data_IF_147317112268
#
_entry.id   IF_147317112268
#
_cell.length_a   1.000
_cell.length_b   1.000
_cell.length_c   1.000
_cell.angle_alpha   90.00
_cell.angle_beta   90.00
_cell.angle_gamma   90.00
#
_symmetry.space_group_name_H-M   'P 1'
#
loop_
_entity.id
_entity.type
_entity.pdbx_description
1 polymer ?
#
# COMPACT_ATOMS: atom_id res chain seq x y z
N UNK A 1 38.42 -38.01 -23.92
CA UNK A 1 37.29 -38.31 -25.04
C UNK A 1 36.41 -37.43 -25.08
N UNK A 2 36.30 -37.01 -25.85
CA UNK A 2 35.31 -36.04 -25.98
C UNK A 2 33.59 -36.29 -25.72
N UNK A 3 33.38 -35.60 -25.01
CA UNK A 3 31.02 -35.81 -24.62
C UNK A 3 30.14 -35.13 -25.23
N UNK A 4 29.55 -35.68 -25.90
CA UNK A 4 28.12 -35.04 -26.03
C UNK A 4 26.92 -35.18 -25.07
N UNK A 5 26.58 -34.16 -24.60
CA UNK A 5 25.18 -34.09 -23.96
C UNK A 5 24.52 -33.55 -24.70
N UNK A 6 22.88 -34.07 -24.66
CA UNK A 6 21.40 -33.62 -25.28
C UNK A 6 20.81 -34.32 -24.31
N UNK A 7 19.75 -33.09 -24.43
CA UNK A 7 18.14 -33.48 -24.05
C UNK A 7 17.36 -33.85 -24.81
N UNK A 8 16.15 -34.50 -25.04
CA UNK A 8 15.25 -35.01 -25.40
C UNK A 8 15.56 -34.80 -27.32
N UNK A 9 16.97 -35.77 -27.33
CA UNK A 9 17.45 -35.75 -28.63
C UNK A 9 18.41 -34.43 -28.95
N UNK A 10 18.22 -33.51 -28.46
CA UNK A 10 18.60 -32.18 -28.31
C UNK A 10 20.61 -31.72 -27.89
N UNK A 11 21.25 -31.19 -28.78
CA UNK A 11 22.24 -31.04 -27.52
C UNK A 11 22.63 -30.21 -27.21
N UNK A 12 22.84 -30.58 -25.82
CA UNK A 12 22.98 -29.25 -24.95
C UNK A 12 24.05 -28.69 -24.61
N UNK A 13 25.08 -29.83 -24.89
CA UNK A 13 26.56 -29.15 -24.11
C UNK A 13 27.92 -30.27 -24.76
N UNK A 14 28.70 -29.53 -24.94
CA UNK A 14 29.81 -30.33 -25.23
C UNK A 14 30.93 -30.53 -23.69
N UNK A 15 31.80 -31.86 -23.62
CA UNK A 15 32.91 -31.71 -22.60
C UNK A 15 33.75 -32.80 -23.27
N UNK A 16 35.02 -32.72 -21.99
CA UNK A 16 36.25 -33.51 -22.61
C UNK A 16 36.28 -34.02 -21.28
N UNK A 17 36.55 -35.92 -21.15
CA UNK A 17 37.04 -36.21 -19.78
C UNK A 17 38.41 -35.89 -19.67
N UNK A 18 38.81 -35.67 -18.09
CA UNK A 18 39.72 -35.67 -17.19
C UNK A 18 40.68 -36.99 -17.76
N UNK A 19 42.11 -37.00 -17.26
CA UNK A 19 42.93 -38.60 -17.51
C UNK A 19 42.26 -39.51 -16.66
N UNK A 20 41.73 -39.28 -15.42
CA UNK A 20 40.58 -40.22 -14.61
C UNK A 20 39.60 -40.87 -14.88
N UNK A 21 39.23 -39.89 -16.03
CA UNK A 21 37.41 -40.63 -17.05
C UNK A 21 36.42 -39.90 -16.60
N UNK A 22 36.81 -38.69 -15.45
CA UNK A 22 36.01 -37.21 -14.85
C UNK A 22 35.37 -36.93 -15.57
N UNK A 23 34.31 -35.99 -15.41
CA UNK A 23 33.60 -35.01 -16.59
C UNK A 23 32.75 -34.51 -15.68
N UNK A 24 32.82 -33.30 -16.13
CA UNK A 24 31.71 -32.09 -15.59
C UNK A 24 31.10 -30.84 -16.19
N UNK A 25 29.97 -30.96 -16.95
CA UNK A 25 29.37 -30.25 -17.98
C UNK A 25 28.12 -29.38 -16.65
N UNK A 26 27.86 -28.01 -17.36
CA UNK A 26 26.47 -27.05 -17.15
C UNK A 26 25.86 -27.63 -18.25
N UNK A 27 24.70 -27.65 -17.96
CA UNK A 27 23.52 -27.56 -19.18
C UNK A 27 22.69 -26.71 -18.97
N UNK A 28 21.96 -25.91 -20.11
CA UNK A 28 20.83 -24.95 -19.52
C UNK A 28 19.61 -25.47 -20.49
N UNK A 29 18.88 -25.70 -19.64
CA UNK A 29 17.79 -26.23 -20.00
C UNK A 29 16.67 -25.02 -20.23
N UNK A 30 15.53 -24.97 -21.45
CA UNK A 30 14.74 -23.83 -21.46
C UNK A 30 13.64 -23.72 -20.45
N UNK A 31 12.87 -25.05 -20.19
CA UNK A 31 11.95 -24.71 -19.34
C UNK A 31 11.71 -25.89 -18.48
N UNK A 32 11.08 -25.87 -17.24
CA UNK A 32 10.74 -26.60 -16.21
C UNK A 32 10.12 -27.95 -16.58
N UNK A 33 10.14 -28.98 -16.44
CA UNK A 33 10.01 -30.70 -16.93
C UNK A 33 11.15 -31.49 -16.99
N UNK A 34 10.40 -32.99 -17.10
CA UNK A 34 11.06 -33.89 -17.02
C UNK A 34 12.11 -34.07 -18.50
N UNK A 35 13.02 -34.00 -18.19
CA UNK A 35 14.16 -34.87 -19.49
C UNK A 35 14.86 -36.24 -19.63
N UNK A 36 14.59 -36.56 -20.54
CA UNK A 36 15.82 -37.71 -21.12
C UNK A 36 17.01 -36.94 -21.48
N UNK A 37 18.07 -37.51 -20.60
CA UNK A 37 19.66 -36.81 -20.94
C UNK A 37 20.00 -37.79 -21.59
N UNK A 38 20.82 -37.93 -22.72
CA UNK A 38 21.61 -38.55 -23.41
C UNK A 38 23.28 -37.88 -23.36
N UNK A 39 24.03 -39.14 -23.13
CA UNK A 39 25.32 -38.56 -23.02
C UNK A 39 26.09 -39.61 -23.98
N UNK A 40 27.09 -39.41 -25.06
CA UNK A 40 27.84 -40.26 -25.92
C UNK A 40 28.93 -39.66 -25.97
N UNK A 41 30.17 -40.70 -25.71
CA UNK A 41 31.31 -40.86 -26.06
C UNK A 41 32.25 -42.08 -26.91
N UNK A 42 32.31 -41.69 -28.06
CA UNK A 42 32.56 -42.71 -29.00
C UNK A 42 31.13 -43.38 -29.19
N UNK A 43 31.40 -45.38 -29.23
CA UNK A 43 30.74 -45.70 -29.49
C UNK A 43 29.14 -46.13 -28.24
N UNK A 44 30.06 -45.66 -27.07
CA UNK A 44 29.18 -45.85 -25.19
C UNK A 44 28.61 -44.45 -25.77
N UNK A 45 27.35 -45.30 -24.75
CA UNK A 45 26.35 -44.17 -24.16
C UNK A 45 25.65 -44.20 -23.12
N UNK A 46 25.16 -43.61 -22.36
CA UNK A 46 24.46 -43.79 -21.37
C UNK A 46 23.26 -42.53 -21.44
N UNK A 47 22.01 -43.00 -20.71
CA UNK A 47 20.64 -42.46 -20.92
C UNK A 47 20.53 -42.36 -19.39
N UNK A 48 19.70 -41.13 -18.97
CA UNK A 48 18.98 -40.85 -17.47
C UNK A 48 17.76 -39.89 -17.82
N UNK A 49 16.89 -40.04 -16.86
CA UNK A 49 16.18 -38.46 -16.73
C UNK A 49 16.19 -38.10 -15.47
N UNK A 50 15.99 -36.83 -15.54
CA UNK A 50 16.40 -35.57 -14.98
C UNK A 50 14.86 -34.76 -14.87
N UNK A 51 14.15 -34.54 -13.58
CA UNK A 51 13.45 -33.31 -13.38
C UNK A 51 14.01 -31.79 -13.21
N UNK A 52 13.79 -30.75 -13.88
CA UNK A 52 14.23 -29.66 -13.80
C UNK A 52 12.99 -28.60 -13.21
N UNK A 53 13.49 -28.04 -12.24
CA UNK A 53 12.51 -27.47 -11.47
C UNK A 53 13.31 -25.50 -11.48
N UNK A 54 12.85 -24.64 -12.01
CA UNK A 54 13.47 -23.55 -11.89
C UNK A 54 13.32 -22.81 -10.96
N UNK A 55 14.55 -22.16 -9.88
CA UNK A 55 14.72 -21.81 -8.61
C UNK A 55 13.20 -20.69 -8.41
N UNK A 56 12.22 -20.34 -7.66
CA UNK A 56 11.45 -19.26 -7.58
C UNK A 56 12.30 -18.17 -6.99
N UNK A 57 12.25 -16.95 -8.17
CA UNK A 57 12.62 -15.46 -7.84
C UNK A 57 12.41 -15.11 -6.46
N UNK A 58 13.72 -14.28 -6.22
CA UNK A 58 13.61 -14.40 -4.66
C UNK A 58 12.24 -12.50 -4.69
N UNK A 59 11.70 -12.76 -3.27
CA UNK A 59 10.73 -11.36 -3.52
C UNK A 59 10.78 -11.21 -1.62
N UNK A 60 11.04 -9.80 -1.66
CA UNK A 60 11.11 -9.80 0.05
C UNK A 60 11.05 -8.05 -0.24
N UNK A 61 9.62 -7.83 0.67
CA UNK A 61 9.31 -6.88 1.10
C UNK A 61 10.00 -5.76 2.16
N UNK A 62 10.61 -5.11 2.00
CA UNK A 62 11.05 -4.37 3.26
C UNK A 62 10.81 -2.83 4.17
N UNK A 63 9.72 -2.09 3.02
CA UNK A 63 8.83 -1.12 3.36
C UNK A 63 7.67 -1.10 2.59
N UNK A 64 7.00 -0.24 3.63
CA UNK A 64 6.93 0.11 4.58
C UNK A 64 6.78 -0.75 6.02
N UNK A 65 7.19 -0.76 6.84
CA UNK A 65 7.33 -1.54 8.09
C UNK A 65 5.98 -1.12 9.04
N UNK A 66 5.59 0.45 9.16
CA UNK A 66 3.97 0.71 9.45
C UNK A 66 2.70 0.53 8.29
N UNK A 67 2.18 -0.18 8.34
CA UNK A 67 1.29 -0.47 7.33
C UNK A 67 -0.04 0.36 7.48
N UNK A 68 0.00 1.08 8.00
CA UNK A 68 -1.12 2.16 8.75
C UNK A 68 -0.18 3.75 7.96
N UNK A 69 -0.94 4.73 7.55
CA UNK A 69 -0.90 6.04 7.11
C UNK A 69 -2.27 6.94 6.86
N UNK A 70 -1.68 8.38 6.44
CA UNK A 70 -2.61 9.00 6.55
C UNK A 70 -2.77 9.39 5.27
N UNK A 71 -1.64 9.56 3.92
CA UNK A 71 -1.22 10.24 3.17
C UNK A 71 -2.53 9.28 2.06
N UNK A 72 -2.45 10.18 0.92
CA UNK A 72 -2.62 9.29 -0.55
C UNK A 72 -2.19 8.35 -1.23
N UNK A 73 -0.74 8.22 -1.28
CA UNK A 73 -0.07 7.16 -1.64
C UNK A 73 1.43 6.36 0.05
N UNK A 74 1.70 5.65 -0.43
CA UNK A 74 2.95 4.88 -0.01
C UNK A 74 4.00 4.50 -0.76
N UNK A 75 4.63 3.96 -0.27
CA UNK A 75 6.27 3.94 -1.14
C UNK A 75 6.35 2.34 -0.41
N UNK A 76 6.51 1.51 -1.70
CA UNK A 76 6.78 -0.05 -1.29
C UNK A 76 8.01 -0.55 -1.33
N UNK A 77 8.88 -0.75 -0.84
CA UNK A 77 10.21 -1.51 -1.01
C UNK A 77 10.56 -2.29 -0.83
N UNK A 78 11.69 -3.41 -1.88
CA UNK A 78 11.89 -4.38 -1.11
C UNK A 78 13.06 -5.08 -1.99
N UNK A 79 13.39 -5.92 -2.34
CA UNK A 79 14.37 -6.93 -2.75
C UNK A 79 13.90 -7.94 -3.25
N UNK A 80 14.60 -8.19 -4.89
CA UNK A 80 13.92 -9.15 -5.66
C UNK A 80 15.44 -9.77 -6.65
N UNK A 81 15.33 -10.52 -7.28
CA UNK A 81 16.59 -10.90 -8.54
C UNK A 81 16.94 -9.77 -9.06
N UNK A 82 18.44 -9.51 -9.09
CA UNK A 82 18.96 -8.14 -9.88
C UNK A 82 18.03 -7.97 -11.32
N UNK A 83 17.57 -7.02 -11.98
CA UNK A 83 16.75 -6.60 -12.87
C UNK A 83 15.61 -7.29 -12.95
N UNK A 84 14.84 -8.04 -12.32
CA UNK A 84 13.67 -8.78 -12.39
C UNK A 84 12.47 -7.75 -12.41
N UNK A 85 11.23 -7.50 -12.90
CA UNK A 85 10.16 -6.98 -13.05
C UNK A 85 9.29 -7.27 -11.54
N UNK A 86 9.03 -6.50 -11.30
CA UNK A 86 8.20 -6.12 -9.69
C UNK A 86 6.20 -5.87 -10.34
N UNK A 87 5.15 -6.90 -10.47
CA UNK A 87 4.08 -6.25 -11.37
C UNK A 87 3.26 -5.94 -9.44
N UNK A 88 2.92 -4.98 -9.48
CA UNK A 88 2.07 -4.36 -8.17
C UNK A 88 0.54 -4.64 -8.94
N UNK A 89 -0.59 -5.34 -8.18
CA UNK A 89 -1.74 -5.70 -8.34
C UNK A 89 -2.66 -5.08 -7.14
N UNK A 90 -4.07 -4.85 -7.19
CA UNK A 90 -4.64 -4.27 -5.77
C UNK A 90 -5.81 -3.26 -6.80
N UNK A 91 -7.00 -3.30 -6.01
CA UNK A 91 -8.09 -2.11 -5.89
C UNK A 91 -8.14 -1.60 -7.33
N UNK A 92 -8.05 -2.01 -8.41
CA UNK A 92 -8.41 -1.11 -9.65
C UNK A 92 -6.57 -0.45 -9.87
N UNK A 93 -5.68 -0.69 -9.03
CA UNK A 93 -4.11 -0.29 -9.74
C UNK A 93 -3.33 -1.94 -10.44
N UNK A 94 -2.97 -1.57 -11.27
CA UNK A 94 -2.17 -2.35 -12.34
C UNK A 94 -0.73 -1.96 -12.60
N UNK A 95 0.75 -1.66 -12.14
CA UNK A 95 1.55 -1.12 -12.19
C UNK A 95 3.19 -2.18 -12.38
N UNK A 96 3.55 -1.62 -12.58
CA UNK A 96 4.90 -2.52 -12.83
C UNK A 96 6.68 -1.68 -12.22
N UNK A 97 7.29 -2.47 -11.53
CA UNK A 97 8.90 -1.13 -11.67
C UNK A 97 10.15 -2.54 -11.94
N UNK A 98 10.84 -1.90 -12.18
CA UNK A 98 12.26 -3.05 -12.76
C UNK A 98 13.23 -2.76 -11.35
N UNK A 99 13.31 -3.27 -11.10
CA UNK A 99 14.28 -3.96 -9.69
C UNK A 99 16.04 -3.43 -10.83
N UNK A 100 16.48 -2.69 -9.64
CA UNK A 100 18.24 -2.20 -10.68
C UNK A 100 19.16 -3.47 -10.02
N UNK A 101 20.26 -2.97 -10.81
CA UNK A 101 21.59 -4.33 -10.56
C UNK A 101 21.49 -4.93 -9.31
N UNK A 102 21.45 -4.20 -7.96
CA UNK A 102 21.01 -4.76 -6.88
C UNK A 102 20.35 -5.66 -6.36
N UNK A 103 19.09 -5.99 -7.11
CA UNK A 103 17.54 -6.22 -7.38
C UNK A 103 17.03 -5.49 -6.01
N UNK A 104 17.20 -4.35 -5.88
CA UNK A 104 16.52 -3.18 -4.69
C UNK A 104 15.48 -2.77 -5.94
N UNK A 105 14.16 -2.85 -5.52
CA UNK A 105 12.81 -1.88 -6.14
C UNK A 105 12.23 -0.97 -5.40
N UNK A 106 11.64 -0.04 -5.73
CA UNK A 106 10.81 1.14 -4.73
C UNK A 106 9.34 1.38 -6.03
N UNK A 107 8.19 1.06 -5.53
CA UNK A 107 6.82 1.51 -6.22
C UNK A 107 6.43 2.39 -5.54
N UNK A 108 5.40 3.17 -5.83
CA UNK A 108 4.39 3.78 -4.80
C UNK A 108 2.82 3.35 -5.65
N UNK A 109 2.75 3.19 -4.21
CA UNK A 109 0.95 2.47 -4.07
C UNK A 109 0.17 3.53 -3.82
N UNK A 110 -0.75 3.75 -4.66
CA UNK A 110 -2.50 5.42 -4.26
C UNK A 110 -3.16 4.49 -3.46
N UNK A 111 -3.69 5.18 -2.19
CA UNK A 111 -5.26 5.18 -2.06
C UNK A 111 -6.14 5.88 -1.42
N UNK A 112 -6.82 6.50 -2.54
CA UNK A 112 -7.34 7.81 -2.73
C UNK A 112 -8.41 7.68 -1.61
N UNK A 113 -9.31 6.74 -1.25
CA UNK A 113 -10.17 6.49 0.00
C UNK A 113 -9.34 5.83 1.34
N UNK A 114 -10.00 6.07 2.45
CA UNK A 114 -9.73 5.71 3.65
C UNK A 114 -10.20 4.31 3.47
N UNK A 115 -9.54 2.95 4.03
CA UNK A 115 -10.00 1.45 4.26
C UNK A 115 -8.52 0.93 4.03
N UNK A 116 -9.50 -0.79 4.26
CA UNK A 116 -8.00 -1.54 4.19
C UNK A 116 -7.78 -2.17 2.84
N UNK A 117 -6.58 -1.60 2.16
CA UNK A 117 -6.80 -2.68 0.64
C UNK A 117 -5.45 -4.04 0.83
N UNK A 118 -5.35 -4.93 0.07
CA UNK A 118 -4.10 -6.05 -0.30
C UNK A 118 -3.85 -5.60 -1.91
N UNK A 119 -2.72 -6.06 -1.59
CA UNK A 119 -1.84 -5.31 -2.86
C UNK A 119 -0.55 -6.59 -3.14
N UNK A 120 -1.05 -7.59 -4.24
CA UNK A 120 0.02 -8.16 -4.56
C UNK A 120 0.91 -8.06 -5.37
N UNK A 121 2.21 -8.08 -4.95
CA UNK A 121 3.65 -8.11 -5.99
C UNK A 121 3.78 -9.27 -6.48
N UNK A 122 4.10 -9.30 -7.99
CA UNK A 122 5.08 -10.86 -8.48
C UNK A 122 6.00 -10.44 -9.35
N UNK A 123 7.06 -10.85 -8.26
CA UNK A 123 8.35 -10.75 -9.42
C UNK A 123 8.73 -11.45 -10.39
N UNK A 124 9.20 -11.49 -11.14
CA UNK A 124 9.40 -11.93 -12.74
C UNK A 124 10.94 -11.65 -12.98
N UNK A 125 11.57 -12.90 -13.00
CA UNK A 125 13.14 -12.43 -12.88
C UNK A 125 13.35 -13.97 -14.30
N UNK A 126 14.70 -13.67 -15.12
CA UNK A 126 14.97 -14.53 -16.25
C UNK A 126 15.35 -15.54 -15.43
N UNK A 127 15.29 -16.90 -16.10
CA UNK A 127 16.17 -18.24 -15.00
C UNK A 127 15.40 -18.84 -14.26
N UNK A 128 14.36 -17.68 -13.64
CA UNK A 128 13.20 -17.85 -12.33
C UNK A 128 12.21 -18.53 -12.85
N UNK A 129 11.04 -19.19 -11.51
CA UNK A 129 10.33 -19.24 -11.57
C UNK A 129 9.28 -17.68 -11.03
N UNK A 130 8.34 -17.43 -11.51
CA UNK A 130 7.53 -16.28 -10.54
C UNK A 130 7.17 -16.51 -8.92
N UNK A 131 7.75 -15.96 -8.47
CA UNK A 131 7.10 -15.48 -7.02
C UNK A 131 6.33 -13.78 -6.63
N UNK A 132 5.07 -14.81 -5.29
CA UNK A 132 4.23 -13.36 -5.22
C UNK A 132 4.60 -13.63 -3.55
N UNK A 133 4.26 -12.00 -3.05
CA UNK A 133 3.75 -11.44 -1.74
C UNK A 133 2.51 -10.92 -1.45
N UNK A 134 2.55 -10.56 -0.89
CA UNK A 134 1.24 -10.03 -0.25
C UNK A 134 1.45 -8.99 0.47
N UNK A 135 1.50 -7.38 0.70
CA UNK A 135 1.24 -6.38 1.78
C UNK A 135 -0.58 -5.74 1.89
N UNK A 136 -0.47 -5.90 2.94
CA UNK A 136 -1.92 -5.45 3.17
C UNK A 136 -1.64 -3.63 4.12
N UNK A 137 -2.63 -3.02 3.58
CA UNK A 137 -2.26 -1.52 3.65
C UNK A 137 -3.68 -1.16 4.17
N UNK A 138 -3.34 0.21 5.42
CA UNK A 138 -4.42 0.83 5.79
C UNK A 138 -4.17 2.34 5.75
N UNK A 139 -5.59 2.88 5.15
CA UNK A 139 -5.14 4.25 4.57
C UNK A 139 -6.08 4.45 5.75
N UNK A 140 -5.99 5.79 6.48
CA UNK A 140 -6.67 6.61 7.59
C UNK A 140 -6.94 7.85 6.62
N UNK A 141 -8.54 8.79 7.13
CA UNK A 141 -8.37 10.06 6.97
C UNK A 141 -7.47 10.73 7.43
N UNK A 142 -7.12 12.21 6.82
CA UNK A 142 -6.02 12.96 7.32
C UNK A 142 -7.23 13.90 8.31
N UNK A 143 -7.41 14.43 9.17
CA UNK A 143 -8.06 15.44 10.46
C UNK A 143 -8.67 16.24 9.48
N UNK A 144 -7.31 17.08 8.06
CA UNK A 144 -8.54 17.87 7.09
C UNK A 144 -9.61 17.28 6.64
N UNK A 145 -9.30 15.90 5.91
CA UNK A 145 -10.33 14.88 5.08
C UNK A 145 -11.59 14.65 6.26
N UNK A 146 -11.52 14.18 7.42
CA UNK A 146 -12.37 14.35 8.56
C UNK A 146 -13.45 15.49 8.33
N UNK A 147 -12.19 16.81 8.50
CA UNK A 147 -13.35 17.87 8.68
C UNK A 147 -14.03 18.22 7.49
N UNK A 148 -12.95 17.91 6.67
CA UNK A 148 -14.36 18.16 5.33
C UNK A 148 -16.00 17.22 4.83
N UNK A 149 -15.39 16.14 5.49
CA UNK A 149 -16.58 15.48 5.40
C UNK A 149 -17.31 15.71 6.42
N UNK A 150 -17.28 16.01 7.61
CA UNK A 150 -18.06 16.33 8.61
C UNK A 150 -18.99 17.76 8.33
N UNK A 151 -17.79 18.52 7.39
CA UNK A 151 -18.68 19.53 7.44
C UNK A 151 -20.24 19.63 5.99
N UNK A 152 -19.71 18.25 4.81
CA UNK A 152 -20.27 17.92 4.10
C UNK A 152 -21.65 17.57 4.54
N UNK A 153 -21.99 16.84 5.92
CA UNK A 153 -23.24 16.48 6.14
C UNK A 153 -23.93 17.91 7.41
N UNK A 154 -23.50 18.53 7.14
CA UNK A 154 -23.75 19.71 7.88
C UNK A 154 -24.64 20.88 7.35
N UNK A 155 -25.95 20.97 7.90
CA UNK A 155 -27.16 21.85 6.75
C UNK A 155 -26.22 23.56 7.26
N UNK A 156 -26.48 24.41 6.67
CA UNK A 156 -26.30 25.76 6.90
C UNK A 156 -27.32 26.19 7.40
N UNK A 157 -26.79 26.94 8.93
CA UNK A 157 -28.02 27.60 9.71
C UNK A 157 -27.56 28.88 9.77
N UNK A 158 -28.66 30.22 10.34
CA UNK A 158 -27.81 30.87 10.86
C UNK A 158 -28.59 30.89 12.28
N UNK A 159 -27.80 31.60 13.11
CA UNK A 159 -28.50 31.70 14.65
C UNK A 159 -30.17 32.36 14.47
N UNK A 160 -30.39 33.16 14.02
CA UNK A 160 -31.43 33.95 13.71
C UNK A 160 -32.60 32.97 13.53
N UNK A 161 -32.42 32.26 12.50
CA UNK A 161 -33.02 30.92 12.30
C UNK A 161 -33.39 29.62 13.22
N UNK A 162 -32.30 29.90 13.74
CA UNK A 162 -32.00 28.75 14.62
C UNK A 162 -33.10 28.99 15.81
N UNK A 163 -32.80 30.09 16.63
CA UNK A 163 -33.87 30.08 17.77
C UNK A 163 -35.60 30.99 16.77
N UNK A 164 -35.53 31.17 15.77
CA UNK A 164 -36.91 31.09 15.55
C UNK A 164 -37.81 30.01 15.35
N UNK A 165 -37.15 29.10 15.26
CA UNK A 165 -37.65 27.58 15.06
C UNK A 165 -36.72 26.10 15.26
N UNK A 166 -36.38 26.14 16.55
CA UNK A 166 -35.43 25.66 17.03
C UNK A 166 -35.84 24.15 16.68
N UNK A 167 -36.97 23.66 17.12
CA UNK A 167 -37.63 22.07 17.13
C UNK A 167 -37.24 21.70 15.58
N UNK A 168 -37.58 22.24 14.57
CA UNK A 168 -37.15 22.15 13.25
C UNK A 168 -35.59 21.21 12.66
N UNK A 169 -34.43 22.26 14.11
CA UNK A 169 -32.86 21.97 13.81
C UNK A 169 -32.87 20.79 14.75
N UNK A 170 -33.79 20.63 15.73
CA UNK A 170 -33.57 19.49 17.09
C UNK A 170 -33.28 18.00 16.04
N UNK A 171 -31.70 17.45 16.61
CA UNK A 171 -30.92 16.46 15.97
C UNK A 171 -30.34 16.63 14.71
N UNK A 172 -30.36 17.62 14.14
CA UNK A 172 -29.57 17.99 12.98
C UNK A 172 -28.37 18.42 13.35
N UNK A 173 -27.30 18.51 12.64
CA UNK A 173 -26.01 18.56 12.84
C UNK A 173 -25.71 19.94 11.74
N UNK A 174 -25.05 21.30 12.69
CA UNK A 174 -24.93 22.11 11.73
C UNK A 174 -23.65 23.02 12.23
N UNK A 175 -23.19 23.72 11.70
CA UNK A 175 -22.06 24.68 11.83
C UNK A 175 -22.63 25.84 11.65
N UNK A 176 -21.95 26.61 13.48
CA UNK A 176 -22.17 28.15 13.42
C UNK A 176 -20.64 28.50 14.11
N UNK A 177 -20.78 29.75 13.35
CA UNK A 177 -19.33 30.23 13.99
C UNK A 177 -19.87 31.73 14.86
N UNK A 178 -18.96 31.54 15.93
CA UNK A 178 -19.06 32.50 17.53
C UNK A 178 -18.09 32.83 18.00
N UNK A 179 -18.05 33.66 18.78
CA UNK A 179 -16.74 34.42 19.67
C UNK A 179 -17.16 33.56 20.91
N UNK A 180 -16.12 32.58 21.63
CA UNK A 180 -16.27 32.33 22.68
C UNK A 180 -16.31 33.59 23.97
N UNK A 181 -17.08 33.77 24.79
CA UNK A 181 -16.62 34.93 25.54
C UNK A 181 -16.80 34.94 26.83
N UNK A 182 -16.99 33.42 27.50
CA UNK A 182 -17.01 32.76 28.97
C UNK A 182 -16.76 31.39 28.54
N UNK A 183 -16.15 30.27 29.57
CA UNK A 183 -16.78 28.95 29.67
C UNK A 183 -17.66 29.17 31.15
N UNK A 184 -18.52 28.26 31.18
CA UNK A 184 -19.34 27.80 32.41
C UNK A 184 -19.42 26.63 32.70
N UNK A 185 -20.00 26.21 33.59
CA UNK A 185 -20.47 24.72 34.20
C UNK A 185 -21.99 24.56 34.23
N UNK A 186 -22.81 23.93 33.36
CA UNK A 186 -23.80 23.82 33.21
C UNK A 186 -24.42 22.48 34.06
N UNK A 187 -25.15 21.86 34.90
CA UNK A 187 -25.58 20.88 35.64
C UNK A 187 -24.21 19.45 34.94
N UNK A 188 -23.27 19.86 35.40
CA UNK A 188 -21.95 19.29 35.63
C UNK A 188 -21.70 18.96 33.96
N UNK A 189 -21.94 19.72 33.46
CA UNK A 189 -21.49 19.70 31.87
C UNK A 189 -21.13 20.97 31.78
N UNK A 190 -19.57 20.64 30.82
CA UNK A 190 -18.62 21.86 30.34
C UNK A 190 -19.76 22.93 29.55
N UNK A 191 -19.99 24.09 29.54
CA UNK A 191 -20.57 24.97 28.45
C UNK A 191 -19.59 25.76 28.55
N UNK A 192 -20.02 26.59 27.02
CA UNK A 192 -19.42 27.59 26.68
C UNK A 192 -20.17 28.58 26.11
N UNK A 193 -20.28 30.18 26.58
CA UNK A 193 -21.30 31.82 26.41
C UNK A 193 -20.72 32.01 25.15
N UNK A 194 -21.21 31.69 24.08
CA UNK A 194 -20.60 31.90 22.48
C UNK A 194 -21.22 33.20 22.47
N UNK A 195 -21.34 34.55 21.41
CA UNK A 195 -21.99 35.15 20.48
C UNK A 195 -21.44 35.18 19.41
N UNK A 196 -23.10 35.11 18.15
CA UNK A 196 -22.86 34.11 17.50
C UNK A 196 -22.90 35.49 16.48
N UNK A 197 -23.28 36.96 16.48
CA UNK A 197 -23.53 37.19 15.87
C UNK A 197 -22.62 38.74 15.98
N UNK A 198 -21.31 38.86 14.56
CA UNK A 198 -21.22 40.18 14.97
C UNK A 198 -21.21 40.81 13.42
N UNK A 199 -22.16 42.28 13.97
CA UNK A 199 -22.32 42.96 12.98
C UNK A 199 -21.12 43.12 12.46
N UNK A 200 -21.52 44.94 11.39
CA UNK A 200 -20.37 45.69 10.90
C UNK A 200 -19.30 46.39 12.17
N UNK A 201 -20.11 46.53 12.99
CA UNK A 201 -19.26 47.58 14.46
C UNK A 201 -18.73 46.72 15.15
N UNK A 202 -18.38 45.20 14.43
CA UNK A 202 -17.52 44.73 15.71
C UNK A 202 -18.31 44.39 17.00
N UNK A 203 -18.61 44.54 17.12
CA UNK A 203 -19.86 43.95 18.91
C UNK A 203 -20.57 42.99 18.48
N UNK A 204 -19.79 41.70 18.87
CA UNK A 204 -20.63 40.21 19.18
C UNK A 204 -22.00 41.02 20.18
N UNK A 205 -23.01 39.79 19.40
CA UNK A 205 -24.24 39.66 20.04
C UNK A 205 -24.81 37.87 19.51
N UNK A 206 -26.33 38.44 20.52
CA UNK A 206 -26.79 37.11 20.60
C UNK A 206 -26.29 35.66 20.93
N UNK A 207 -25.74 35.85 22.10
CA UNK A 207 -25.42 34.77 23.01
C UNK A 207 -26.09 33.42 23.29
N UNK A 208 -25.35 32.25 23.29
CA UNK A 208 -26.00 30.90 23.24
C UNK A 208 -25.05 30.26 24.25
N UNK A 209 -25.34 29.58 24.70
CA UNK A 209 -24.55 28.16 25.67
C UNK A 209 -24.35 27.40 24.87
N UNK A 210 -23.47 26.75 24.40
CA UNK A 210 -23.00 25.63 23.89
C UNK A 210 -22.75 24.64 24.50
N UNK A 211 -23.02 23.25 24.97
CA UNK A 211 -22.72 22.11 25.81
C UNK A 211 -21.12 21.75 25.06
N UNK A 212 -20.14 21.58 25.08
CA UNK A 212 -18.78 21.21 24.92
C UNK A 212 -18.60 19.85 25.30
N UNK A 213 -18.60 18.46 24.24
CA UNK A 213 -18.27 17.36 24.51
C UNK A 213 -16.41 17.54 24.29
N UNK A 214 -15.81 18.69 24.95
CA UNK A 214 -14.07 17.99 25.11
C UNK A 214 -13.94 19.81 25.10
N UNK A 215 -13.23 20.46 25.61
CA UNK A 215 -12.31 21.89 26.64
C UNK A 215 -10.80 21.71 26.05
N UNK A 216 -10.71 21.20 25.13
CA UNK A 216 -8.93 20.61 24.56
C UNK A 216 -8.73 21.78 23.86
N UNK A 217 -9.49 22.13 22.72
CA UNK A 217 -9.50 22.88 21.83
C UNK A 217 -10.18 23.78 21.78
N UNK A 218 -10.77 24.50 22.60
CA UNK A 218 -11.33 25.62 22.97
C UNK A 218 -11.16 26.40 23.72
N UNK A 219 -11.02 28.37 23.16
CA UNK A 219 -10.45 29.37 23.93
C UNK A 219 -11.35 30.34 24.41
N UNK A 220 -10.80 30.83 25.29
CA UNK A 220 -11.75 32.65 24.83
C UNK A 220 -10.90 33.12 24.07
N UNK A 221 -11.96 34.15 23.26
CA UNK A 221 -11.43 34.88 22.59
C UNK A 221 -11.93 34.43 21.09
N UNK A 222 -11.67 33.08 21.24
CA UNK A 222 -11.34 32.82 19.77
C UNK A 222 -12.94 32.62 19.10
N UNK A 223 -12.94 32.86 17.54
CA UNK A 223 -13.80 32.83 16.19
C UNK A 223 -13.99 31.55 15.57
#
# INVERSE_FOLDING_TARGET
AELTVSADGNRVAKTTAKKDGSFSVQVKLPDEGEYEMKVVSGESSAVFAIRYKKPAARLEITEPTELTFTGSNVTVRGVTEPNATVYVTGKGMSTNVKANRNGAFSVRVFMDDAGTETYTLTAKAEGCAQSSADITLTREWTEKELIAQFRQKMISVTYKELIKDPAKYAGKRFILRGKVMSFTDYDGNPCALVCMDNPSTGVWQSPMDVVLQTTDDVKEGEV
#
